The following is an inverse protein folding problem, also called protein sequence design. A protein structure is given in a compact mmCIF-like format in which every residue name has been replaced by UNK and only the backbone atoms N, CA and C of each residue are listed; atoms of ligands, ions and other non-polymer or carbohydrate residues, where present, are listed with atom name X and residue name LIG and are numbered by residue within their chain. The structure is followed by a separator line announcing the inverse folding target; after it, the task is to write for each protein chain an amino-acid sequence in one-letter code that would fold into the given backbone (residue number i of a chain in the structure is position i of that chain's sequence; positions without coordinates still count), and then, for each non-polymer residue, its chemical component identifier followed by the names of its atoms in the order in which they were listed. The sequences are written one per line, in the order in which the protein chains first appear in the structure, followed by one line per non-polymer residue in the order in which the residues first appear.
data_IF_243098039734
#
_entry.id   IF_243098039734
#
_cell.length_a   1.000
_cell.length_b   1.000
_cell.length_c   1.000
_cell.angle_alpha   90.00
_cell.angle_beta   90.00
_cell.angle_gamma   90.00
#
_symmetry.space_group_name_H-M   'P 1'
#
loop_
_entity.id
_entity.type
_entity.pdbx_description
1 polymer ?
#
# COMPACT_ATOMS: atom_id res chain seq x y z
N UNK A 1 20.57 3.52 8.96
CA UNK A 1 20.39 4.98 8.93
C UNK A 1 20.34 5.82 7.98
N UNK A 2 19.92 6.83 7.93
CA UNK A 2 19.97 7.66 6.48
C UNK A 2 20.53 9.03 7.20
N UNK A 3 21.61 9.49 6.43
CA UNK A 3 22.48 10.58 6.83
C UNK A 3 22.70 10.54 8.67
N UNK A 4 23.46 9.58 9.28
CA UNK A 4 22.90 9.56 10.64
C UNK A 4 21.50 9.93 11.29
N UNK A 5 20.61 9.47 10.95
CA UNK A 5 19.29 9.57 11.29
C UNK A 5 18.40 8.55 11.18
N UNK A 6 17.64 7.87 12.49
CA UNK A 6 16.83 6.96 12.34
C UNK A 6 15.24 7.57 12.13
N UNK A 7 14.64 6.55 11.28
CA UNK A 7 13.31 7.05 11.07
C UNK A 7 11.80 6.09 11.79
N UNK A 8 11.40 6.23 12.52
CA UNK A 8 10.41 5.36 13.17
C UNK A 8 9.44 5.92 12.85
N UNK A 9 8.35 4.58 13.04
CA UNK A 9 6.91 4.35 12.63
C UNK A 9 6.56 3.70 12.11
N UNK A 10 4.89 3.47 11.48
CA UNK A 10 4.28 4.35 11.02
C UNK A 10 2.86 4.31 11.79
N UNK A 11 2.20 5.17 12.08
CA UNK A 11 1.01 5.66 12.34
C UNK A 11 -0.36 4.86 11.38
N UNK A 12 -1.41 4.52 11.97
CA UNK A 12 -2.28 4.50 10.57
C UNK A 12 -3.78 4.86 11.18
N UNK A 13 -3.36 6.02 10.42
CA UNK A 13 -4.89 7.36 11.05
C UNK A 13 -5.64 7.25 9.30
N UNK A 14 -6.84 7.13 9.99
CA UNK A 14 -7.85 7.52 9.34
C UNK A 14 -8.54 8.55 8.63
N UNK A 15 -7.51 9.60 9.27
CA UNK A 15 -8.31 11.21 9.25
C UNK A 15 -7.84 11.49 7.92
N UNK A 16 -8.16 12.32 6.99
CA UNK A 16 -7.79 13.23 5.95
C UNK A 16 -6.44 13.89 6.33
N UNK A 17 -5.71 14.28 7.15
CA UNK A 17 -4.75 14.81 7.59
C UNK A 17 -3.50 14.76 6.94
N UNK A 18 -2.95 16.23 7.09
CA UNK A 18 -1.92 15.93 5.82
C UNK A 18 -0.65 16.29 6.68
N UNK A 19 -0.45 17.25 8.30
CA UNK A 19 -0.44 17.84 9.16
C UNK A 19 0.68 16.90 9.43
N UNK A 20 1.98 17.00 10.18
CA UNK A 20 2.82 16.50 11.18
C UNK A 20 2.38 16.79 12.31
N UNK A 21 1.83 16.11 13.58
CA UNK A 21 1.65 15.94 14.74
C UNK A 21 1.60 15.28 15.89
N UNK A 22 2.04 16.15 17.15
CA UNK A 22 2.18 15.56 18.17
C UNK A 22 1.64 14.34 18.78
N UNK A 23 0.18 13.67 18.31
CA UNK A 23 -0.21 12.27 18.87
C UNK A 23 0.52 11.46 17.87
N UNK A 24 0.42 11.87 16.26
CA UNK A 24 1.41 11.04 15.82
C UNK A 24 2.99 10.21 16.30
N UNK A 25 3.49 11.11 16.91
CA UNK A 25 4.90 11.22 17.13
C UNK A 25 4.75 10.82 18.47
N UNK A 26 3.73 10.91 19.48
CA UNK A 26 3.95 10.15 20.72
C UNK A 26 3.25 8.39 20.35
N UNK A 27 2.18 8.16 19.47
CA UNK A 27 1.58 7.21 19.21
C UNK A 27 3.14 6.03 18.75
N UNK A 28 4.08 6.76 17.53
CA UNK A 28 4.74 5.84 16.91
C UNK A 28 6.12 5.67 18.34
N UNK A 29 6.03 6.49 19.24
CA UNK A 29 7.07 6.29 20.23
C UNK A 29 6.62 5.23 21.14
N UNK A 30 5.17 5.05 21.77
CA UNK A 30 4.41 4.35 22.27
C UNK A 30 4.60 2.49 21.54
N UNK A 31 5.11 2.38 20.07
CA UNK A 31 5.09 0.87 19.53
C UNK A 31 6.33 0.58 20.06
N UNK A 32 7.68 1.43 20.66
CA UNK A 32 8.68 1.23 20.79
C UNK A 32 8.60 0.27 21.76
N UNK A 33 9.85 -0.74 22.45
CA UNK A 33 10.17 -1.44 24.01
C UNK A 33 10.54 0.11 24.78
N UNK A 34 9.92 0.24 25.82
CA UNK A 34 9.94 1.30 27.18
C UNK A 34 11.67 2.00 27.28
N UNK A 35 12.82 0.98 27.06
CA UNK A 35 14.13 0.77 26.71
C UNK A 35 14.72 2.20 25.94
N UNK A 36 13.74 2.14 24.68
CA UNK A 36 13.98 2.99 23.25
C UNK A 36 13.41 4.25 23.76
N UNK A 37 12.20 4.07 24.31
CA UNK A 37 11.44 5.32 24.49
C UNK A 37 11.64 6.29 25.86
N UNK A 38 12.76 6.36 26.83
CA UNK A 38 13.55 6.62 28.04
C UNK A 38 14.59 7.43 27.18
N UNK A 39 15.27 6.88 25.92
CA UNK A 39 16.14 7.75 25.12
C UNK A 39 15.80 8.47 24.20
N UNK A 40 14.09 9.02 24.10
CA UNK A 40 13.62 9.60 23.45
C UNK A 40 12.97 11.20 24.30
N UNK A 41 14.55 12.05 24.46
CA UNK A 41 14.42 13.42 25.75
C UNK A 41 12.92 14.04 25.29
N UNK A 42 13.44 14.50 24.00
CA UNK A 42 12.09 15.63 23.80
C UNK A 42 11.81 15.19 22.40
N UNK A 43 10.17 15.00 22.62
CA UNK A 43 8.73 14.59 21.81
C UNK A 43 9.09 15.76 20.60
N UNK A 44 9.05 16.69 21.01
CA UNK A 44 8.66 18.58 20.58
C UNK A 44 9.67 18.89 19.20
N UNK A 45 10.66 18.23 19.39
CA UNK A 45 12.07 18.72 19.03
C UNK A 45 12.06 17.68 17.62
N UNK A 46 11.26 16.10 17.27
CA UNK A 46 11.54 15.68 16.72
C UNK A 46 10.37 16.06 15.10
N UNK A 47 11.29 15.36 13.80
CA UNK A 47 10.98 16.24 12.76
C UNK A 47 9.98 14.62 12.05
N UNK A 48 9.16 15.62 11.07
CA UNK A 48 8.56 13.88 10.55
C UNK A 48 7.66 14.22 9.37
N UNK A 49 6.98 12.88 8.68
CA UNK A 49 6.68 13.34 7.54
C UNK A 49 5.24 12.64 7.01
N UNK A 50 4.76 13.20 6.70
CA UNK A 50 2.94 12.69 6.73
C UNK A 50 2.60 11.85 4.82
N UNK A 51 2.04 10.89 5.17
CA UNK A 51 1.86 10.66 2.97
C UNK A 51 0.55 10.22 3.63
N UNK A 52 -0.48 10.27 2.50
CA UNK A 52 -1.56 9.20 2.37
C UNK A 52 -1.56 7.89 1.06
N UNK A 53 -1.48 6.87 1.84
CA UNK A 53 -1.37 5.37 1.08
C UNK A 53 -2.77 5.42 0.84
N UNK A 54 -3.07 4.71 -0.44
CA UNK A 54 -3.88 4.16 -1.23
C UNK A 54 -3.81 2.43 -0.47
N UNK A 55 -4.83 1.68 -0.33
CA UNK A 55 -4.67 0.54 -0.04
C UNK A 55 -6.02 -0.32 -0.55
N UNK A 56 -5.76 -1.32 -0.80
CA UNK A 56 -7.21 -2.03 -1.32
C UNK A 56 -7.83 -2.98 0.43
N UNK A 57 -8.96 -3.16 -0.06
CA UNK A 57 -9.58 -3.52 1.05
C UNK A 57 -8.67 -5.39 1.55
N UNK A 58 -8.05 -6.00 0.78
CA UNK A 58 -7.24 -7.22 0.78
C UNK A 58 -6.15 -7.27 0.66
N UNK A 59 -5.30 -5.72 0.81
CA UNK A 59 -4.12 -5.61 0.83
C UNK A 59 -3.35 -5.36 -0.51
N UNK A 60 -3.60 -6.32 -1.23
CA UNK A 60 -2.99 -6.98 -2.67
C UNK A 60 -3.42 -5.39 -3.72
N UNK A 61 -2.54 -4.64 -4.38
CA UNK A 61 -1.78 -3.94 -5.43
C UNK A 61 -2.86 -4.44 -6.42
N UNK A 62 -3.32 -2.39 -7.25
CA UNK A 62 -4.21 -3.12 -8.64
C UNK A 62 -3.60 -2.90 -9.59
N UNK A 63 -3.29 -3.38 -10.42
CA UNK A 63 -1.93 -3.27 -11.53
C UNK A 63 -2.79 -4.24 -12.49
N UNK A 64 -2.87 -3.65 -13.87
CA UNK A 64 -3.34 -4.09 -15.06
C UNK A 64 -3.98 -3.16 -15.83
N UNK A 65 -4.68 -3.35 -17.02
CA UNK A 65 -5.86 -3.11 -17.83
C UNK A 65 -6.96 -2.79 -17.40
N UNK A 66 -7.30 -1.23 -17.46
CA UNK A 66 -8.58 -0.87 -16.82
C UNK A 66 -9.51 -0.26 -17.60
N UNK A 67 -9.01 -0.26 -19.21
CA UNK A 67 -10.26 -0.33 -20.21
C UNK A 67 -9.55 0.53 -21.03
N UNK A 68 -9.91 0.15 -22.09
CA UNK A 68 -9.34 0.23 -23.44
C UNK A 68 -7.42 0.95 -23.64
N UNK A 69 -6.92 1.75 -23.97
CA UNK A 69 -5.64 1.81 -23.41
C UNK A 69 -5.22 2.57 -22.67
N UNK A 70 -5.79 2.56 -21.63
CA UNK A 70 -5.94 3.23 -19.74
C UNK A 70 -5.56 1.66 -19.00
N UNK A 71 -4.27 1.81 -18.37
CA UNK A 71 -3.72 1.14 -17.23
C UNK A 71 -3.74 1.72 -15.81
N UNK A 72 -3.65 0.29 -15.06
CA UNK A 72 -3.96 1.11 -13.25
C UNK A 72 -2.55 0.38 -12.98
N UNK A 73 -1.87 1.58 -12.01
CA UNK A 73 -0.79 1.19 -11.39
C UNK A 73 -0.68 1.95 -9.70
N UNK A 74 -2.05 1.18 -8.87
CA UNK A 74 -2.28 1.97 -7.65
C UNK A 74 -2.10 1.02 -6.60
N UNK A 75 -2.74 1.46 -5.45
CA UNK A 75 -2.81 0.80 -4.45
C UNK A 75 -1.78 -0.02 -3.61
N UNK A 76 -0.93 0.28 -3.66
CA UNK A 76 0.57 -0.05 -3.55
C UNK A 76 0.72 -0.42 -1.50
N UNK A 77 -0.26 0.20 -1.17
CA UNK A 77 -0.48 0.47 0.52
C UNK A 77 1.58 1.16 0.80
N UNK A 78 1.51 -0.07 2.19
CA UNK A 78 3.08 0.43 2.82
C UNK A 78 3.79 -0.70 2.20
N UNK A 79 4.08 -1.49 1.13
CA UNK A 79 4.55 -2.22 0.58
C UNK A 79 5.19 -1.64 -0.65
N UNK A 80 5.10 -0.48 -1.23
CA UNK A 80 5.28 -0.11 -2.11
C UNK A 80 6.72 -0.15 -2.82
N UNK A 81 7.42 0.09 -1.88
CA UNK A 81 9.09 0.21 -2.65
C UNK A 81 9.09 -1.27 -2.67
N UNK A 82 8.89 -2.47 -2.20
CA UNK A 82 8.70 -3.30 -1.98
C UNK A 82 8.15 -4.50 -3.80
N UNK A 83 6.60 -3.87 -3.71
CA UNK A 83 6.13 -4.43 -4.33
C UNK A 83 6.28 -3.33 -6.44
N UNK A 84 6.72 -2.43 -6.48
CA UNK A 84 6.77 -1.63 -7.45
C UNK A 84 7.64 -1.81 -8.19
N UNK A 85 8.63 -2.12 -8.32
CA UNK A 85 10.00 -2.98 -9.55
C UNK A 85 9.12 -4.37 -10.36
N UNK A 86 9.00 -4.56 -9.55
CA UNK A 86 8.30 -6.02 -10.35
C UNK A 86 6.76 -5.69 -11.03
N UNK A 87 6.26 -5.29 -10.27
CA UNK A 87 4.53 -5.11 -10.83
C UNK A 87 4.70 -3.82 -11.82
N UNK A 88 5.55 -3.03 -11.77
CA UNK A 88 6.08 -1.55 -13.04
C UNK A 88 6.81 -2.37 -14.09
N UNK A 89 7.41 -3.70 -14.05
CA UNK A 89 7.59 -4.46 -15.23
C UNK A 89 6.66 -4.83 -15.71
N UNK A 90 5.97 -5.47 -15.18
CA UNK A 90 4.76 -6.60 -14.90
C UNK A 90 3.99 -5.43 -16.27
N UNK A 91 3.52 -4.48 -15.88
CA UNK A 91 2.20 -3.60 -16.31
C UNK A 91 3.64 -3.38 -17.80
N UNK A 92 4.63 -2.61 -17.76
CA UNK A 92 5.40 -2.25 -18.75
C UNK A 92 5.42 -3.43 -19.87
N UNK A 93 5.33 -4.37 -19.54
CA UNK A 93 5.33 -5.62 -20.57
C UNK A 93 3.68 -5.87 -21.09
N UNK A 94 2.69 -5.86 -20.44
CA UNK A 94 1.56 -5.64 -20.76
C UNK A 94 1.17 -4.66 -22.21
N UNK A 95 1.54 -3.54 -21.14
CA UNK A 95 1.31 -2.30 -22.37
C UNK A 95 2.54 -2.40 -23.71
N UNK A 96 3.10 -2.96 -23.64
CA UNK A 96 4.36 -3.37 -24.87
C UNK A 96 3.61 -4.91 -25.74
N UNK A 97 2.78 -5.23 -25.11
CA UNK A 97 1.99 -6.10 -25.53
C UNK A 97 2.72 -7.70 -25.55
N UNK A 98 3.25 -7.77 -24.31
CA UNK A 98 4.82 -8.63 -24.34
C UNK A 98 3.86 -10.13 -23.19
N UNK A 99 4.18 -11.08 -22.83
CA UNK A 99 4.22 -12.23 -21.81
C UNK A 99 4.70 -11.45 -20.56
N UNK A 100 3.39 -11.58 -19.56
CA UNK A 100 3.47 -10.34 -18.12
C UNK A 100 5.04 -11.13 -17.37
N UNK A 101 4.69 -12.60 -17.49
CA UNK A 101 5.99 -13.58 -16.61
C UNK A 101 5.74 -14.08 -15.22
N UNK A 102 4.43 -13.32 -14.89
CA UNK A 102 3.53 -14.22 -13.65
C UNK A 102 2.97 -15.32 -13.58
N UNK A 103 2.67 -15.82 -12.73
CA UNK A 103 1.62 -16.88 -12.90
C UNK A 103 0.59 -16.07 -12.87
N UNK A 104 -0.94 -17.15 -13.55
CA UNK A 104 -2.12 -16.72 -13.71
C UNK A 104 -2.85 -16.55 -12.26
N UNK A 105 -2.58 -17.05 -11.45
CA UNK A 105 -3.00 -16.98 -10.07
C UNK A 105 -2.93 -15.58 -9.58
N UNK A 106 -1.53 -15.21 -9.63
CA UNK A 106 -0.28 -13.92 -8.93
C UNK A 106 -1.89 -12.89 -9.96
N UNK A 107 -1.81 -12.98 -11.37
CA UNK A 107 -2.06 -11.82 -12.21
C UNK A 107 -3.69 -11.57 -11.49
N UNK A 108 -4.22 -12.81 -11.32
CA UNK A 108 -5.81 -12.88 -11.04
C UNK A 108 -5.91 -12.19 -9.37
N UNK A 109 -4.94 -11.88 -8.21
CA UNK A 109 -5.30 -11.45 -7.19
C UNK A 109 -4.87 -9.91 -7.75
N UNK A 110 -3.90 -9.31 -8.50
CA UNK A 110 -3.37 -7.78 -8.71
C UNK A 110 -4.44 -7.32 -9.53
N UNK A 111 -5.22 -8.39 -10.61
CA UNK A 111 -6.43 -7.59 -11.25
C UNK A 111 -6.90 -6.35 -10.67
N UNK A 112 -7.37 -4.97 -11.30
CA UNK A 112 -7.84 -3.82 -11.46
C UNK A 112 -9.44 -3.94 -11.02
N UNK A 113 -9.95 -5.21 -11.96
CA UNK A 113 -11.21 -5.46 -11.59
C UNK A 113 -11.61 -6.72 -10.90
N UNK A 114 -10.70 -7.61 -9.83
CA UNK A 114 -10.95 -8.62 -9.09
C UNK A 114 -12.01 -8.58 -8.17
N UNK A 115 -11.96 -7.48 -8.15
CA UNK A 115 -13.49 -7.27 -6.69
C UNK A 115 -14.74 -6.90 -7.43
N UNK A 116 -15.13 -6.64 -8.41
CA UNK A 116 -16.26 -6.95 -9.62
C UNK A 116 -16.59 -8.26 -10.06
N UNK A 117 -14.64 -8.77 -10.50
CA UNK A 117 -15.37 -10.37 -10.59
C UNK A 117 -15.54 -11.22 -9.22
N UNK A 118 -15.33 -11.01 -8.52
CA UNK A 118 -15.53 -11.62 -6.81
C UNK A 118 -16.83 -11.64 -6.69
N UNK A 119 -17.30 -9.92 -6.56
CA UNK A 119 -19.23 -9.70 -6.91
C UNK A 119 -20.13 -10.44 -7.15
N UNK A 120 -19.63 -10.67 -8.99
CA UNK A 120 -20.26 -11.17 -9.90
C UNK A 120 -20.46 -12.81 -9.60
N UNK A 121 -19.93 -13.48 -9.15
CA UNK A 121 -19.76 -14.99 -8.39
C UNK A 121 -20.43 -14.87 -7.38
N UNK A 122 -20.34 -14.52 -6.35
CA UNK A 122 -21.03 -14.14 -5.20
C UNK A 122 -22.76 -14.14 -5.55
N UNK A 123 -23.26 -13.02 -6.24
CA UNK A 123 -24.83 -13.30 -6.59
C UNK A 123 -25.29 -14.51 -7.77
N UNK A 124 -24.26 -14.63 -8.51
CA UNK A 124 -24.61 -16.28 -9.56
C UNK A 124 -24.88 -17.26 -7.51
N UNK A 125 -24.00 -17.28 -7.67
CA UNK A 125 -24.49 -18.60 -6.28
C UNK A 125 -25.20 -18.61 -5.86
N UNK A 126 -25.59 -16.87 -4.88
CA UNK A 126 -26.96 -16.92 -4.34
C UNK A 126 -28.50 -17.16 -5.14
N UNK A 127 -28.19 -16.97 -6.41
CA UNK A 127 -29.47 -17.31 -6.80
C UNK A 127 -29.60 -18.54 -7.89
N UNK A 128 -28.72 -19.24 -7.05
CA UNK A 128 -29.02 -20.98 -7.43
C UNK A 128 -29.01 -21.67 -6.32
N UNK A 129 -29.58 -21.40 -4.95
CA UNK A 129 -30.33 -21.69 -3.89
C UNK A 129 -31.27 -21.40 -3.63
#
# INVERSE_FOLDING_TARGET
MINGKQVLGASFDLSATTQVTQRGHNYNISLLPDALQKQILDTYQLQGRVSKRLASQDRWPLVGDWHDTIHLFSALGSRGLTNAPLLGLILARKIADRPPGLERNIMKIIDPHRFAIRATRTKSRRKSI
#
